data_IF_948141049829
#
_entry.id   IF_948141049829
#
_cell.length_a   1.000
_cell.length_b   1.000
_cell.length_c   1.000
_cell.angle_alpha   90.00
_cell.angle_beta   90.00
_cell.angle_gamma   90.00
#
_symmetry.space_group_name_H-M   'P 1'
#
loop_
_entity.id
_entity.type
_entity.pdbx_description
1 polymer ?
#
# COMPACT_ATOMS: atom_id res chain seq x y z
N UNK A 1 -18.36 14.51 -3.70
CA UNK A 1 -17.35 13.75 -2.73
C UNK A 1 -16.85 12.65 -3.14
N UNK A 2 -15.98 12.15 -3.39
CA UNK A 2 -15.89 10.57 -3.55
C UNK A 2 -15.23 10.21 -2.34
N UNK A 3 -16.28 9.67 -1.73
CA UNK A 3 -15.89 9.14 -0.34
C UNK A 3 -14.78 7.66 -0.34
N UNK A 4 -13.60 7.66 -0.82
CA UNK A 4 -12.64 6.15 -0.47
C UNK A 4 -12.61 6.81 0.98
N UNK A 5 -12.58 5.95 1.79
CA UNK A 5 -12.19 5.62 3.49
C UNK A 5 -10.63 6.54 2.93
N UNK A 6 -9.73 7.00 3.57
CA UNK A 6 -8.79 7.05 3.85
C UNK A 6 -7.97 5.58 4.32
N UNK A 7 -6.42 5.62 3.83
CA UNK A 7 -5.99 4.35 3.75
C UNK A 7 -4.38 4.49 4.54
N UNK A 8 -4.25 3.39 5.47
CA UNK A 8 -2.88 3.39 5.69
C UNK A 8 -2.29 2.18 5.11
N UNK A 9 -1.05 1.82 4.96
CA UNK A 9 -0.42 0.99 4.52
C UNK A 9 0.74 0.71 5.45
N UNK A 10 1.14 -0.07 6.32
CA UNK A 10 2.24 -0.42 6.97
C UNK A 10 3.28 -1.71 6.09
N UNK A 11 4.80 -1.69 6.28
CA UNK A 11 5.43 -2.70 5.89
C UNK A 11 6.02 -3.27 6.93
N UNK A 12 5.60 -4.32 7.54
CA UNK A 12 5.90 -4.59 8.65
C UNK A 12 7.62 -5.15 8.37
N UNK A 13 8.07 -5.25 10.02
CA UNK A 13 9.84 -5.44 9.87
C UNK A 13 9.93 -6.40 10.61
N UNK A 14 11.28 -6.72 10.33
CA UNK A 14 11.51 -8.41 11.60
C UNK A 14 12.78 -8.03 11.29
N UNK A 15 14.04 -7.98 12.48
CA UNK A 15 15.37 -8.14 12.23
C UNK A 15 15.88 -9.21 13.50
N UNK A 16 15.21 -10.03 13.41
CA UNK A 16 15.93 -11.20 14.61
C UNK A 16 15.99 -12.67 14.12
N UNK A 17 15.67 -13.73 14.58
CA UNK A 17 15.68 -15.27 13.98
C UNK A 17 14.25 -15.75 14.12
N UNK A 18 13.40 -14.83 15.14
CA UNK A 18 11.81 -15.13 14.92
C UNK A 18 11.11 -14.67 14.23
N UNK A 19 10.63 -14.39 13.16
CA UNK A 19 10.32 -13.53 11.93
C UNK A 19 8.87 -13.73 12.07
N UNK A 20 8.29 -14.97 12.21
CA UNK A 20 7.08 -14.76 12.75
C UNK A 20 6.16 -14.43 13.57
N UNK A 21 7.19 -14.72 15.24
CA UNK A 21 6.58 -13.91 16.09
C UNK A 21 6.63 -12.11 16.33
N UNK A 22 7.81 -12.08 15.44
CA UNK A 22 8.07 -10.92 15.61
C UNK A 22 6.92 -10.31 14.55
N UNK A 23 6.64 -10.25 13.44
CA UNK A 23 5.01 -9.87 12.07
C UNK A 23 4.45 -9.79 13.22
N UNK A 24 3.81 -10.78 14.01
CA UNK A 24 2.66 -11.18 15.04
C UNK A 24 2.49 -10.29 16.10
N UNK A 25 3.67 -9.84 16.17
CA UNK A 25 3.44 -9.25 17.65
C UNK A 25 3.56 -7.56 17.28
N UNK A 26 3.81 -7.18 15.78
CA UNK A 26 3.94 -5.71 15.32
C UNK A 26 2.18 -6.15 15.02
N UNK A 27 1.78 -6.83 14.10
CA UNK A 27 -0.21 -7.03 13.53
C UNK A 27 -0.93 -7.07 14.43
N UNK A 28 -0.58 -7.96 15.68
CA UNK A 28 -1.63 -7.98 16.71
C UNK A 28 -1.25 -6.17 17.89
N UNK A 29 0.21 -5.58 17.90
CA UNK A 29 0.36 -4.71 18.79
C UNK A 29 -0.97 -3.30 17.82
N UNK A 30 -0.73 -3.44 16.48
CA UNK A 30 -1.66 -2.55 15.45
C UNK A 30 -2.96 -3.28 16.06
N UNK A 31 -3.48 -4.53 15.84
CA UNK A 31 -5.26 -4.98 16.32
C UNK A 31 -5.18 -4.29 17.29
N UNK A 32 -4.63 -4.19 18.77
CA UNK A 32 -5.09 -3.52 19.41
C UNK A 32 -5.59 -1.98 19.74
N UNK A 33 -4.68 -1.17 18.53
CA UNK A 33 -4.82 -0.04 18.57
C UNK A 33 -6.62 0.50 17.19
N UNK A 34 -7.05 -0.51 16.47
CA UNK A 34 -8.08 -0.60 15.63
C UNK A 34 -9.25 -0.79 16.59
N UNK A 35 -9.97 0.29 16.08
CA UNK A 35 -11.67 -0.03 16.65
C UNK A 35 -12.59 -0.22 15.13
N UNK A 36 -13.48 -0.75 15.44
CA UNK A 36 -14.13 -2.07 14.50
C UNK A 36 -15.15 -0.43 13.52
N UNK A 37 -15.64 0.88 14.60
CA UNK A 37 -16.58 1.83 14.18
C UNK A 37 -15.28 2.79 13.50
N UNK A 38 -14.10 2.52 13.15
CA UNK A 38 -13.17 3.19 12.59
C UNK A 38 -13.38 3.49 10.67
N UNK A 39 -13.56 4.82 10.09
CA UNK A 39 -13.87 5.38 8.97
C UNK A 39 -12.41 5.33 7.94
N UNK A 40 -11.67 4.06 8.80
CA UNK A 40 -9.91 3.96 7.86
C UNK A 40 -9.37 2.47 7.71
N UNK A 41 -9.04 2.48 6.30
CA UNK A 41 -8.52 1.16 6.20
C UNK A 41 -7.07 1.30 6.06
N UNK A 42 -6.80 -0.33 7.28
CA UNK A 42 -5.32 -0.34 7.27
C UNK A 42 -5.18 -1.93 5.83
N UNK A 43 -3.45 -1.57 6.05
CA UNK A 43 -3.06 -2.39 5.06
C UNK A 43 -1.70 -3.15 5.58
N UNK A 44 -1.23 -4.60 6.06
CA UNK A 44 -0.30 -4.94 6.96
C UNK A 44 0.11 -5.67 5.56
N UNK A 45 1.40 -5.21 5.30
CA UNK A 45 2.62 -5.93 4.47
C UNK A 45 3.61 -6.55 5.03
N UNK A 46 3.77 -8.22 4.91
CA UNK A 46 4.53 -8.43 5.15
C UNK A 46 5.64 -9.60 4.22
N UNK A 47 6.83 -10.50 4.28
CA UNK A 47 7.37 -11.02 3.55
C UNK A 47 6.01 -12.50 3.15
N UNK A 48 6.50 -12.55 1.33
CA UNK A 48 5.08 -13.62 1.51
C UNK A 48 5.14 -15.34 2.18
N UNK A 49 6.61 -15.97 2.77
CA UNK A 49 6.94 -16.53 3.10
C UNK A 49 6.04 -16.55 4.64
N UNK A 50 6.27 -15.18 5.35
CA UNK A 50 5.61 -14.95 6.34
C UNK A 50 4.11 -14.41 6.63
N UNK A 51 3.16 -14.22 5.28
CA UNK A 51 2.25 -13.88 5.57
C UNK A 51 1.40 -14.36 6.81
N UNK A 52 1.02 -15.71 6.61
CA UNK A 52 0.28 -16.14 7.54
C UNK A 52 0.52 -16.01 9.60
N UNK A 53 1.55 -15.27 9.70
CA UNK A 53 2.01 -15.14 10.80
C UNK A 53 1.25 -13.77 11.27
N UNK A 54 0.78 -12.50 10.46
CA UNK A 54 -0.14 -12.01 10.15
C UNK A 54 -1.42 -12.54 10.11
N UNK A 55 -2.18 -13.44 9.30
CA UNK A 55 -3.35 -13.30 8.66
C UNK A 55 -3.89 -14.87 9.70
N UNK A 56 -3.64 -16.04 10.24
CA UNK A 56 -3.82 -16.97 10.83
C UNK A 56 -3.40 -16.28 12.08
N UNK A 57 -2.53 -15.70 12.53
CA UNK A 57 -2.52 -15.98 14.21
C UNK A 57 -3.24 -14.23 14.81
N UNK A 58 -3.34 -13.51 13.91
CA UNK A 58 -4.39 -12.43 14.45
C UNK A 58 -6.14 -12.18 13.86
N UNK A 59 -6.67 -11.30 15.24
CA UNK A 59 -7.86 -11.47 14.54
C UNK A 59 -8.23 -10.19 13.78
N UNK A 60 -7.37 -9.34 13.18
CA UNK A 60 -7.12 -8.20 12.55
C UNK A 60 -7.29 -8.27 11.18
N UNK A 61 -7.29 -9.19 10.44
CA UNK A 61 -7.51 -9.81 8.83
C UNK A 61 -8.55 -10.62 8.88
N UNK A 62 -9.24 -10.97 9.65
CA UNK A 62 -10.45 -12.19 9.63
C UNK A 62 -11.59 -11.50 8.97
N UNK A 63 -12.21 -12.50 8.09
CA UNK A 63 -13.30 -12.49 7.92
C UNK A 63 -15.00 -11.37 8.03
N UNK A 64 -14.53 -11.25 9.48
CA UNK A 64 -15.52 -9.91 9.88
C UNK A 64 -14.70 -8.49 9.98
N UNK A 65 -13.56 -8.76 9.98
CA UNK A 65 -12.24 -7.55 9.99
C UNK A 65 -12.28 -6.52 8.55
N UNK A 66 -13.85 -5.80 8.29
CA UNK A 66 -14.34 -5.24 7.29
C UNK A 66 -13.39 -3.75 7.14
N UNK A 67 -12.18 -3.15 7.67
CA UNK A 67 -11.20 -2.54 7.63
C UNK A 67 -9.40 -2.29 7.61
N UNK A 68 -9.34 -3.74 8.04
CA UNK A 68 -7.90 -4.35 8.11
C UNK A 68 -7.64 -5.61 7.21
N UNK A 69 -6.75 -5.30 5.96
CA UNK A 69 -6.19 -6.43 5.30
C UNK A 69 -5.11 -6.55 5.52
N UNK A 70 -4.52 -7.87 4.82
CA UNK A 70 -2.90 -7.91 4.49
C UNK A 70 -2.19 -8.31 3.30
N UNK A 71 -1.39 -7.91 3.12
CA UNK A 71 -0.83 -8.87 1.81
C UNK A 71 1.14 -8.87 1.65
N UNK A 72 1.88 -8.98 0.64
CA UNK A 72 3.26 -9.10 0.63
C UNK A 72 3.25 -8.28 0.07
N UNK A 73 5.10 -8.36 1.00
CA UNK A 73 5.92 -6.76 0.08
C UNK A 73 6.41 -7.57 -1.32
N UNK A 74 6.04 -8.69 -1.52
CA UNK A 74 7.08 -9.18 -2.81
C UNK A 74 6.28 -10.81 -3.04
N UNK A 75 6.33 -11.19 -4.54
CA UNK A 75 6.17 -12.32 -4.87
C UNK A 75 7.39 -13.26 -5.05
N UNK A 76 7.31 -14.59 -5.20
CA UNK A 76 8.63 -15.51 -5.49
C UNK A 76 8.63 -15.40 -6.82
N UNK A 77 10.24 -15.47 -7.61
CA UNK A 77 10.32 -15.62 -9.44
C UNK A 77 10.67 -17.05 -9.67
N UNK A 78 9.92 -17.76 -10.38
CA UNK A 78 9.68 -18.90 -11.16
C UNK A 78 10.79 -18.91 -12.16
N UNK A 79 11.28 -20.59 -11.98
CA UNK A 79 12.31 -20.65 -12.99
C UNK A 79 11.98 -20.18 -14.45
N UNK A 80 11.22 -19.90 -15.05
CA UNK A 80 11.19 -19.64 -16.05
C UNK A 80 10.85 -18.12 -16.47
N UNK A 81 11.28 -17.25 -15.22
CA UNK A 81 11.23 -15.83 -15.09
C UNK A 81 9.68 -15.20 -15.07
N UNK A 82 8.80 -16.06 -14.72
CA UNK A 82 7.14 -15.34 -14.44
C UNK A 82 7.59 -15.31 -13.05
N UNK A 83 6.67 -14.39 -12.03
CA UNK A 83 6.31 -14.68 -10.97
C UNK A 83 4.81 -15.29 -10.23
N UNK A 84 5.42 -15.72 -9.35
CA UNK A 84 3.99 -16.28 -8.91
C UNK A 84 3.32 -15.82 -7.86
N UNK A 85 1.66 -15.30 -8.26
CA UNK A 85 1.35 -14.85 -7.35
C UNK A 85 0.44 -15.77 -6.67
N UNK A 86 -0.12 -16.68 -6.66
CA UNK A 86 -0.44 -17.95 -6.40
C UNK A 86 -0.25 -18.41 -4.64
N UNK A 87 0.76 -17.50 -4.42
CA UNK A 87 1.47 -17.77 -2.66
C UNK A 87 0.17 -16.46 -1.55
N UNK A 88 -0.24 -15.69 -2.63
CA UNK A 88 -1.38 -15.05 -1.77
C UNK A 88 -2.78 -15.93 -2.29
N UNK A 89 -2.91 -16.08 -1.36
CA UNK A 89 -3.98 -17.33 -1.59
C UNK A 89 -5.71 -16.83 -1.25
N UNK A 90 -5.70 -15.66 0.03
CA UNK A 90 -6.84 -14.89 0.86
C UNK A 90 -7.60 -13.81 -0.08
N UNK A 91 -8.65 -14.20 -0.35
CA UNK A 91 -8.81 -12.93 -1.53
C UNK A 91 -9.49 -11.68 -0.65
N UNK A 92 -9.38 -11.82 0.83
CA UNK A 92 -9.45 -10.73 1.79
C UNK A 92 -8.00 -10.05 2.01
N UNK A 93 -7.07 -10.74 2.60
CA UNK A 93 -5.53 -10.47 2.33
C UNK A 93 -4.85 -10.82 1.07
N UNK A 94 -5.36 -10.24 -0.19
CA UNK A 94 -4.70 -10.02 -1.56
C UNK A 94 -3.58 -8.61 -2.07
N UNK A 95 -3.44 -8.47 -1.13
CA UNK A 95 -2.40 -7.40 -1.57
C UNK A 95 -1.08 -7.30 -2.05
N UNK A 96 -0.24 -6.59 -2.78
CA UNK A 96 0.79 -6.83 -3.18
C UNK A 96 1.99 -5.31 -3.16
N UNK A 97 2.92 -5.44 -2.55
CA UNK A 97 3.63 -4.31 -3.22
C UNK A 97 4.85 -4.27 -4.16
N UNK A 98 4.63 -3.51 -5.26
CA UNK A 98 5.50 -3.18 -6.35
C UNK A 98 6.11 -2.34 -6.68
N UNK A 99 7.67 -2.10 -6.82
CA UNK A 99 8.05 -1.34 -7.14
C UNK A 99 8.96 -0.50 -5.86
N UNK A 100 9.06 -1.09 -5.03
CA UNK A 100 9.78 -1.04 -3.21
C UNK A 100 11.17 -0.40 -4.15
N UNK A 101 11.36 1.19 -3.36
CA UNK A 101 12.54 1.81 -3.82
C UNK A 101 13.68 0.94 -3.07
N UNK A 102 13.83 0.31 -1.78
CA UNK A 102 14.55 -0.25 -1.67
C UNK A 102 14.96 -1.39 -2.28
N UNK A 103 14.25 -1.90 -3.23
CA UNK A 103 14.34 -3.16 -4.03
C UNK A 103 15.36 -2.77 -5.53
N UNK A 104 15.92 -3.73 -6.11
CA UNK A 104 16.53 -3.12 -7.27
C UNK A 104 15.73 -3.94 -8.59
N UNK A 105 14.59 -3.65 -8.77
CA UNK A 105 13.64 -4.44 -9.41
C UNK A 105 13.20 -3.05 -10.62
N UNK A 106 13.34 -3.74 -12.07
CA UNK A 106 13.32 -3.14 -13.46
C UNK A 106 11.84 -2.78 -13.46
N UNK A 107 11.64 -1.65 -14.17
CA UNK A 107 10.18 -1.55 -14.77
C UNK A 107 9.68 -2.62 -15.78
N UNK A 108 10.27 -3.50 -16.26
CA UNK A 108 10.07 -5.21 -16.61
C UNK A 108 9.55 -5.84 -15.46
N UNK A 109 10.46 -6.06 -14.50
CA UNK A 109 9.90 -6.54 -13.55
C UNK A 109 8.83 -6.25 -12.79
N UNK A 110 8.83 -5.04 -12.35
CA UNK A 110 7.66 -4.63 -12.14
C UNK A 110 6.51 -4.27 -12.55
N UNK A 111 6.45 -4.43 -14.15
CA UNK A 111 5.34 -4.75 -15.00
C UNK A 111 5.05 -6.11 -14.69
N UNK A 112 5.79 -7.53 -14.73
CA UNK A 112 5.36 -8.87 -14.85
C UNK A 112 4.84 -8.98 -13.51
N UNK A 113 5.10 -8.44 -12.03
CA UNK A 113 4.61 -8.83 -11.07
C UNK A 113 3.10 -8.18 -10.89
N UNK A 114 3.29 -6.68 -11.59
CA UNK A 114 1.70 -6.17 -11.38
C UNK A 114 0.77 -7.04 -11.92
N UNK A 115 1.45 -7.87 -13.02
CA UNK A 115 0.28 -8.79 -14.12
C UNK A 115 -0.04 -9.97 -13.62
N UNK A 116 1.19 -10.68 -12.78
CA UNK A 116 0.64 -11.55 -12.15
C UNK A 116 0.14 -11.79 -11.09
N UNK A 117 0.32 -10.28 -10.02
CA UNK A 117 -1.09 -10.19 -9.02
C UNK A 117 -2.41 -10.30 -9.42
N UNK A 118 -2.68 -9.17 -11.03
CA UNK A 118 -4.06 -9.04 -11.49
C UNK A 118 -4.85 -10.25 -11.75
N UNK A 119 -3.50 -10.75 -12.80
CA UNK A 119 -4.02 -12.36 -13.17
C UNK A 119 -4.08 -13.34 -12.08
N UNK A 120 -3.79 -13.37 -10.76
CA UNK A 120 -4.51 -13.91 -9.75
C UNK A 120 -5.50 -12.98 -8.57
N UNK A 121 -6.01 -12.47 -9.62
CA UNK A 121 -6.85 -11.83 -8.55
C UNK A 121 -6.63 -11.02 -7.36
N UNK A 122 -5.48 -10.47 -6.99
CA UNK A 122 -5.04 -9.76 -6.37
C UNK A 122 -5.17 -8.20 -6.10
N UNK A 123 -4.97 -7.46 -5.85
CA UNK A 123 -4.79 -6.06 -5.66
C UNK A 123 -3.51 -5.84 -5.68
N UNK A 124 -3.21 -4.13 -6.19
CA UNK A 124 -1.77 -4.23 -5.79
C UNK A 124 -1.69 -2.45 -5.58
N UNK A 125 -0.24 -2.37 -4.70
CA UNK A 125 0.21 -1.26 -4.68
C UNK A 125 1.33 -1.07 -5.28
N UNK A 126 1.65 0.28 -6.36
CA UNK A 126 2.44 0.91 -7.15
C UNK A 126 3.38 1.81 -6.45
N UNK A 127 4.60 1.64 -6.05
CA UNK A 127 5.29 2.30 -5.89
C UNK A 127 6.10 3.48 -6.73
N UNK A 128 5.84 4.64 -6.79
CA UNK A 128 6.52 5.62 -7.80
C UNK A 128 7.32 6.81 -6.93
N UNK A 129 8.69 6.68 -7.65
CA UNK A 129 9.61 7.51 -6.76
C UNK A 129 9.75 8.88 -7.40
N UNK A 130 9.71 8.88 -8.58
CA UNK A 130 9.76 9.95 -9.66
C UNK A 130 8.59 10.08 -10.36
N UNK A 131 8.07 11.73 -10.38
CA UNK A 131 6.98 12.40 -11.07
C UNK A 131 7.08 13.05 -12.03
N UNK A 132 8.71 12.59 -13.14
CA UNK A 132 8.93 12.47 -14.51
C UNK A 132 7.99 11.97 -15.40
N UNK A 133 7.32 12.38 -16.24
CA UNK A 133 6.09 11.97 -17.20
C UNK A 133 6.90 10.08 -17.68
N UNK A 134 7.86 10.24 -18.09
CA UNK A 134 8.65 9.24 -18.71
C UNK A 134 9.05 8.12 -17.75
N UNK A 135 8.68 8.49 -16.30
CA UNK A 135 8.77 7.78 -14.94
C UNK A 135 7.21 7.04 -15.29
N UNK A 136 6.41 7.39 -14.61
CA UNK A 136 5.25 7.75 -14.31
C UNK A 136 4.66 6.71 -15.30
N UNK A 137 4.95 7.04 -16.80
CA UNK A 137 4.60 6.32 -17.77
C UNK A 137 5.31 5.09 -17.89
N UNK A 138 6.76 4.74 -17.72
CA UNK A 138 6.90 3.02 -17.72
C UNK A 138 6.43 2.88 -16.65
N UNK A 139 6.35 3.26 -15.36
CA UNK A 139 5.75 2.55 -14.16
C UNK A 139 4.57 2.08 -14.41
N UNK A 140 3.23 2.52 -15.01
CA UNK A 140 2.07 2.47 -14.61
C UNK A 140 1.88 2.00 -16.63
N UNK A 141 2.86 1.04 -17.08
CA UNK A 141 2.59 0.85 -18.51
C UNK A 141 1.52 -0.60 -18.53
N UNK A 142 0.50 -0.40 -18.84
CA UNK A 142 -0.14 -1.40 -18.64
C UNK A 142 -1.83 -1.42 -18.23
N UNK A 143 -1.61 -0.06 -17.57
CA UNK A 143 -2.84 0.22 -16.41
C UNK A 143 -4.01 0.17 -17.55
N UNK A 144 -4.12 0.51 -18.86
CA UNK A 144 -5.25 0.71 -19.74
C UNK A 144 -6.25 -0.09 -19.45
N UNK A 145 -6.23 -1.38 -19.43
CA UNK A 145 -7.21 -2.48 -19.86
C UNK A 145 -7.31 -2.55 -17.98
N UNK A 146 -6.58 -2.39 -16.92
CA UNK A 146 -7.11 -2.44 -15.98
C UNK A 146 -8.53 -1.38 -14.86
N UNK A 147 -8.93 -2.19 -13.80
CA UNK A 147 -9.48 -1.74 -12.55
C UNK A 147 -8.95 -0.65 -11.81
N UNK A 148 -8.72 0.55 -12.22
CA UNK A 148 -7.74 1.26 -10.90
C UNK A 148 -8.63 1.11 -9.91
N UNK A 149 -9.64 1.10 -9.19
CA UNK A 149 -10.04 0.31 -8.29
C UNK A 149 -9.31 -0.64 -6.94
N UNK A 150 -8.69 -1.59 -8.33
CA UNK A 150 -7.90 -2.90 -7.69
C UNK A 150 -6.44 -2.22 -7.62
N UNK A 151 -6.05 -0.44 -7.40
CA UNK A 151 -4.87 -0.29 -6.94
C UNK A 151 -4.78 0.62 -6.47
N UNK A 152 -3.77 0.97 -5.82
CA UNK A 152 -2.74 2.05 -4.97
C UNK A 152 -2.08 2.13 -5.51
N UNK A 153 -1.43 3.72 -5.57
CA UNK A 153 -0.49 4.63 -5.85
C UNK A 153 0.57 4.84 -4.89
N UNK A 154 1.55 4.66 -3.88
CA UNK A 154 2.20 5.24 -2.92
C UNK A 154 3.44 6.42 -4.34
N UNK A 155 3.17 7.40 -3.62
CA UNK A 155 4.42 8.35 -3.86
C UNK A 155 5.17 8.55 -3.01
N UNK A 156 6.36 7.70 -2.94
CA UNK A 156 7.82 7.37 -2.44
C UNK A 156 8.38 8.53 -2.26
N UNK A 157 9.04 9.49 -1.85
CA UNK A 157 10.08 10.57 -2.09
C UNK A 157 10.08 11.08 -0.51
N UNK A 158 11.38 11.58 -0.50
CA UNK A 158 11.78 12.47 0.87
C UNK A 158 11.12 13.54 1.41
N UNK A 159 10.41 14.25 0.38
CA UNK A 159 9.76 15.77 0.72
C UNK A 159 8.16 15.07 0.34
N UNK A 160 7.48 13.78 0.31
CA UNK A 160 6.20 14.11 -0.19
C UNK A 160 4.97 14.42 0.90
N UNK A 161 5.83 14.50 2.46
CA UNK A 161 5.29 15.23 3.28
C UNK A 161 4.97 16.67 3.24
N UNK A 162 5.71 17.46 2.28
CA UNK A 162 5.27 18.95 1.88
C UNK A 162 4.16 18.81 0.74
N UNK A 163 3.38 19.95 0.98
CA UNK A 163 2.00 19.93 0.46
C UNK A 163 1.83 20.03 -1.02
N UNK A 164 3.21 20.76 -1.10
CA UNK A 164 2.96 21.40 -2.86
C UNK A 164 3.31 20.05 -3.67
N UNK A 165 4.77 19.42 -2.70
CA UNK A 165 5.44 18.27 -3.96
C UNK A 165 4.16 16.87 -4.23
N UNK A 166 3.71 16.92 -2.35
CA UNK A 166 2.45 15.76 -2.60
C UNK A 166 1.27 16.33 -3.78
N UNK A 167 0.60 17.02 -3.97
CA UNK A 167 -0.41 17.49 -4.83
C UNK A 167 -0.18 17.72 -6.43
N UNK A 168 1.21 17.86 -6.16
CA UNK A 168 1.93 18.30 -7.67
C UNK A 168 1.99 16.11 -8.04
N UNK A 169 2.56 15.65 -7.58
CA UNK A 169 2.72 14.66 -7.69
C UNK A 169 1.00 13.49 -7.95
N UNK A 170 0.46 14.18 -6.93
CA UNK A 170 -0.92 13.53 -7.23
C UNK A 170 -1.20 13.98 -8.33
N UNK A 171 -1.52 15.11 -8.90
CA UNK A 171 -1.79 15.94 -9.94
C UNK A 171 -1.40 15.21 -11.46
N UNK A 172 0.24 15.05 -11.17
CA UNK A 172 0.49 14.36 -12.69
C UNK A 172 0.33 13.20 -12.89
N UNK A 173 0.02 11.80 -11.51
CA UNK A 173 -0.21 10.85 -11.54
C UNK A 173 -1.65 10.36 -11.95
N UNK A 174 -2.81 11.35 -11.48
CA UNK A 174 -4.24 11.41 -11.67
C UNK A 174 -4.19 11.83 -13.56
N UNK A 175 -3.25 12.83 -14.03
CA UNK A 175 -3.44 13.09 -15.33
C UNK A 175 -3.15 12.07 -16.50
N UNK A 176 -1.50 11.27 -15.74
CA UNK A 176 -1.36 10.38 -16.47
C UNK A 176 -2.49 8.77 -16.65
N UNK A 177 -3.17 8.79 -15.39
CA UNK A 177 -4.19 7.60 -15.35
C UNK A 177 -5.51 8.10 -16.47
N UNK A 178 -6.08 9.24 -16.29
CA UNK A 178 -6.96 10.11 -16.97
C UNK A 178 -6.82 9.79 -18.91
N UNK A 179 -5.31 9.70 -19.28
CA UNK A 179 -4.63 9.91 -20.24
C UNK A 179 -4.34 8.53 -20.87
N UNK A 180 -4.47 7.89 -20.23
CA UNK A 180 -4.07 6.47 -20.60
C UNK A 180 -5.83 5.56 -20.53
N UNK A 181 -6.74 6.46 -20.63
CA UNK A 181 -8.55 5.85 -20.26
C UNK A 181 -8.48 4.78 -19.38
N UNK A 182 -7.90 4.60 -18.47
CA UNK A 182 -7.62 3.54 -17.18
C UNK A 182 -9.54 3.58 -16.73
N UNK A 183 -10.07 2.42 -16.39
CA UNK A 183 -11.85 2.94 -15.63
C UNK A 183 -11.12 2.84 -14.33
N UNK A 184 -12.01 3.61 -13.64
CA UNK A 184 -12.12 3.19 -12.30
C UNK A 184 -11.11 4.64 -11.43
N UNK A 185 -11.19 4.75 -10.44
CA UNK A 185 -10.05 5.59 -9.55
C UNK A 185 -9.15 4.89 -8.85
N UNK A 186 -8.04 5.03 -9.08
CA UNK A 186 -6.84 4.81 -7.90
C UNK A 186 -6.89 5.33 -6.52
N UNK A 187 -6.71 4.97 -5.68
CA UNK A 187 -5.82 5.79 -4.39
C UNK A 187 -5.02 6.15 -4.61
N UNK A 188 -4.25 7.65 -4.09
CA UNK A 188 -3.00 7.81 -3.61
C UNK A 188 -2.60 7.89 -2.57
N UNK A 189 -1.31 7.52 -2.24
CA UNK A 189 -0.82 7.44 -0.64
C UNK A 189 0.63 8.20 -0.98
N UNK A 190 0.81 8.64 -0.09
CA UNK A 190 2.23 9.17 0.10
C UNK A 190 3.12 8.96 1.38
N UNK A 191 4.41 8.49 1.12
CA UNK A 191 5.49 7.50 1.52
C UNK A 191 6.74 8.83 2.17
N UNK A 192 6.85 9.27 3.06
CA UNK A 192 7.96 10.00 3.22
C UNK A 192 7.80 10.30 5.29
N UNK A 193 8.61 11.18 5.69
CA UNK A 193 8.70 10.99 7.70
C UNK A 193 7.35 11.49 8.17
N UNK A 194 6.76 10.43 7.96
CA UNK A 194 5.50 10.25 8.67
C UNK A 194 5.28 10.38 9.88
N UNK A 195 4.86 11.16 11.13
CA UNK A 195 4.30 10.85 12.52
C UNK A 195 3.36 11.24 12.96
N UNK A 196 2.75 10.12 13.97
CA UNK A 196 1.68 11.36 14.37
C UNK A 196 1.27 12.79 14.81
N UNK A 197 2.55 14.00 14.51
CA UNK A 197 2.32 15.20 14.67
C UNK A 197 1.98 16.00 13.09
N UNK A 198 1.85 14.93 12.25
CA UNK A 198 2.26 15.54 10.98
C UNK A 198 1.16 15.07 9.89
N UNK A 199 0.30 13.99 10.44
CA UNK A 199 -0.11 12.74 9.77
C UNK A 199 -1.58 14.07 9.27
N UNK A 200 -2.13 14.86 10.15
CA UNK A 200 -3.12 15.17 9.85
C UNK A 200 -2.87 16.35 8.51
N UNK A 201 -1.93 17.10 8.51
CA UNK A 201 -1.31 18.26 7.63
C UNK A 201 -0.95 17.41 6.32
N UNK A 202 -0.74 15.85 6.47
CA UNK A 202 -0.40 15.32 4.87
C UNK A 202 -1.62 14.70 4.57
N UNK A 203 -2.48 14.26 5.49
CA UNK A 203 -3.91 13.55 4.69
C UNK A 203 -4.51 14.59 4.28
N UNK A 204 -4.19 15.61 5.09
CA UNK A 204 -5.26 16.98 4.48
C UNK A 204 -5.14 17.36 3.02
N UNK A 205 -3.79 17.17 2.42
CA UNK A 205 -3.27 17.30 1.05
C UNK A 205 -4.50 16.82 0.10
N UNK A 206 -4.85 18.20 -0.88
CA UNK A 206 -5.07 17.80 -2.13
C UNK A 206 -5.17 16.58 -2.70
N UNK A 207 -5.89 15.61 -2.94
CA UNK A 207 -5.52 14.35 -3.95
C UNK A 207 -4.39 13.09 -3.02
N UNK A 208 -4.43 13.26 -1.97
CA UNK A 208 -4.07 12.25 -1.01
C UNK A 208 -4.67 11.81 -0.07
N UNK A 209 -5.16 10.33 -0.52
CA UNK A 209 -6.21 9.43 0.25
C UNK A 209 -5.49 8.67 0.91
N UNK A 210 -4.40 8.90 1.59
CA UNK A 210 -3.54 8.12 2.57
C UNK A 210 -2.16 8.19 2.69
N UNK A 211 -1.43 7.35 3.65
CA UNK A 211 0.03 7.02 3.86
C UNK A 211 0.60 5.67 3.28
N UNK A 212 1.55 5.32 3.32
CA UNK A 212 2.30 4.68 3.42
C UNK A 212 3.23 4.35 4.72
N UNK A 213 3.65 3.64 5.46
CA UNK A 213 4.73 3.67 5.70
C UNK A 213 5.64 2.91 5.74
N UNK A 214 6.70 2.50 5.69
CA UNK A 214 7.99 2.26 5.40
C UNK A 214 9.25 1.51 6.41
N UNK A 215 9.04 2.39 7.70
CA UNK A 215 9.32 2.40 8.85
C UNK A 215 9.39 1.52 9.54
N UNK A 216 10.37 1.18 10.54
CA UNK A 216 9.80 -0.16 11.69
C UNK A 216 9.24 0.48 12.79
N UNK A 217 8.93 1.80 12.97
CA UNK A 217 7.92 2.31 14.37
C UNK A 217 6.20 2.26 13.93
N UNK A 218 5.76 1.52 14.61
CA UNK A 218 4.49 1.77 14.51
C UNK A 218 3.87 2.46 15.98
N UNK A 219 4.62 3.20 16.60
CA UNK A 219 4.26 3.84 17.67
C UNK A 219 2.98 4.80 17.63
N UNK A 220 3.36 5.12 16.30
CA UNK A 220 2.31 6.49 15.66
C UNK A 220 1.22 5.82 15.20
N UNK A 221 1.20 4.49 14.64
CA UNK A 221 0.48 3.63 13.65
C UNK A 221 -1.09 3.62 14.29
N UNK A 222 -1.40 4.12 15.51
CA UNK A 222 -3.38 4.47 15.94
C UNK A 222 -3.29 6.07 15.85
N UNK A 223 -2.47 6.95 16.33
CA UNK A 223 -2.55 8.45 16.40
C UNK A 223 -3.10 8.64 14.71
N UNK A 224 -1.81 7.98 13.57
CA UNK A 224 -2.16 7.95 12.88
C UNK A 224 -3.82 7.65 11.87
N UNK A 225 -3.79 6.58 12.62
CA UNK A 225 -5.44 6.09 12.39
C UNK A 225 -6.82 7.06 12.80
N UNK A 226 -6.45 7.50 13.94
CA UNK A 226 -7.54 8.29 14.37
C UNK A 226 -7.25 9.59 13.93
N UNK A 227 -5.91 10.69 13.64
CA UNK A 227 -6.31 11.33 12.59
C UNK A 227 -7.22 10.83 10.86
N UNK A 228 -7.05 9.90 10.63
CA UNK A 228 -7.56 9.45 9.32
C UNK A 228 -9.09 9.07 9.70
N UNK A 229 -9.57 8.41 10.55
CA UNK A 229 -10.83 8.82 10.68
C UNK A 229 -11.48 10.11 11.11
N UNK A 230 -11.03 10.77 11.66
CA UNK A 230 -11.78 12.10 11.81
C UNK A 230 -11.88 13.19 10.22
N UNK A 231 -10.81 12.79 9.17
CA UNK A 231 -10.89 13.37 7.73
C UNK A 231 -11.86 12.56 7.55
N UNK A 232 -12.34 10.92 7.88
CA UNK A 232 -13.50 10.46 7.03
C UNK A 232 -14.80 10.55 7.10
N UNK A 233 -15.28 11.16 8.21
CA UNK A 233 -16.38 12.00 8.61
C UNK A 233 -17.52 13.32 8.34
#
# INVERSE_FOLDING_TARGET
MSSNRPLVVAILHSDEDDIDYQLYCAAYGIEMQVDDEWNAEAILLAPHDHLHAVTENTGVTGEDAAIVSAGVTDIPAAADGSFDASVIEDPQNNWLLVGDPRRSDTDDVITKKLQAALAADCRAIICIADTTHQHIAARLHGLASIDCSRIVIAFVHPDATTPSVAAAAASAIRDHIASVGASGQARLIVSGNITGENAADVVGIDGVDGVLLMDDKYDDFGTILEVLETLGE
#
